data_IF_758686741830
#
_entry.id   IF_758686741830
#
_cell.length_a   1.000
_cell.length_b   1.000
_cell.length_c   1.000
_cell.angle_alpha   90.00
_cell.angle_beta   90.00
_cell.angle_gamma   90.00
#
_symmetry.space_group_name_H-M   'P 1'
#
loop_
_entity.id
_entity.type
_entity.pdbx_description
1 polymer ?
#
# COMPACT_ATOMS: atom_id res chain seq x y z
N UNK A 1 -3.91 -13.58 13.82
CA UNK A 1 -4.22 -12.57 13.66
C UNK A 1 -2.97 -11.20 13.99
N UNK A 2 -2.71 -10.29 12.93
CA UNK A 2 -1.75 -9.46 13.05
C UNK A 2 -0.75 -9.28 12.06
N UNK A 3 -1.47 -8.63 11.15
CA UNK A 3 -0.63 -8.33 9.67
C UNK A 3 -1.30 -7.17 9.13
N UNK A 4 -2.55 -6.60 8.90
CA UNK A 4 -2.91 -5.54 8.81
C UNK A 4 -2.35 -4.32 9.73
N UNK A 5 -2.47 -3.95 10.75
CA UNK A 5 -1.73 -3.07 12.00
C UNK A 5 -0.30 -2.78 11.67
N UNK A 6 0.46 -3.66 10.84
CA UNK A 6 1.53 -3.24 10.69
C UNK A 6 1.48 -2.33 9.53
N UNK A 7 0.70 -2.97 8.53
CA UNK A 7 0.64 -2.33 7.19
C UNK A 7 0.17 -1.14 7.83
N UNK A 8 -0.67 -0.61 8.19
CA UNK A 8 -1.49 0.61 8.62
C UNK A 8 -0.53 1.58 9.44
N UNK A 9 0.28 0.90 10.44
CA UNK A 9 1.52 1.45 10.79
C UNK A 9 2.75 2.29 9.71
N UNK A 10 3.05 1.01 8.91
CA UNK A 10 3.76 1.63 7.34
C UNK A 10 3.38 2.67 6.45
N UNK A 11 1.62 2.71 6.30
CA UNK A 11 1.43 3.76 5.77
C UNK A 11 0.64 5.13 6.51
N UNK A 12 1.31 4.78 8.24
CA UNK A 12 1.30 5.75 8.77
C UNK A 12 2.36 6.85 8.63
N UNK A 13 3.39 6.06 8.79
CA UNK A 13 4.80 6.44 9.01
C UNK A 13 5.38 7.18 7.69
N UNK A 14 4.78 6.50 6.43
CA UNK A 14 4.78 7.08 5.03
C UNK A 14 4.15 8.44 5.11
N UNK A 15 2.92 8.46 5.40
CA UNK A 15 2.51 9.40 5.46
C UNK A 15 2.75 10.87 6.17
N UNK A 16 3.67 10.69 7.28
CA UNK A 16 4.32 12.08 8.64
C UNK A 16 5.78 11.96 7.73
N UNK A 17 5.93 11.02 7.21
CA UNK A 17 7.72 11.17 6.37
C UNK A 17 7.35 11.86 5.31
N UNK A 18 6.90 10.91 4.28
CA UNK A 18 7.20 11.14 2.60
C UNK A 18 6.27 12.03 1.75
N UNK A 19 5.25 11.58 2.27
CA UNK A 19 3.97 12.41 2.02
C UNK A 19 4.11 13.80 2.04
N UNK A 20 4.83 14.40 2.98
CA UNK A 20 5.16 15.92 3.36
C UNK A 20 6.44 15.80 2.35
N UNK A 21 7.40 14.92 1.74
CA UNK A 21 8.18 15.49 0.85
C UNK A 21 7.49 15.16 -0.38
N UNK A 22 6.43 14.89 -0.79
CA UNK A 22 5.86 15.15 -1.70
C UNK A 22 5.98 13.62 -2.62
N UNK A 23 6.12 12.80 -2.14
CA UNK A 23 6.32 11.18 -2.80
C UNK A 23 4.39 10.29 -2.36
N UNK A 24 4.10 10.25 -3.76
CA UNK A 24 2.53 9.98 -3.62
C UNK A 24 2.22 8.73 -3.84
N UNK A 25 3.47 8.11 -3.95
CA UNK A 25 3.46 6.30 -3.80
C UNK A 25 4.12 5.46 -2.56
N UNK A 26 3.54 4.48 -2.19
CA UNK A 26 3.89 3.76 -1.35
C UNK A 26 4.11 2.21 -2.14
N UNK A 27 5.32 1.59 -2.19
CA UNK A 27 4.90 0.32 -2.60
C UNK A 27 4.88 -0.45 -1.93
N UNK A 28 4.41 -2.09 -1.58
CA UNK A 28 4.58 -2.55 -0.40
C UNK A 28 4.66 -3.98 -0.93
N UNK A 29 5.79 -5.46 -1.33
CA UNK A 29 5.95 -6.22 -1.38
C UNK A 29 5.72 -7.39 -0.82
N UNK A 30 5.09 -8.40 -1.18
CA UNK A 30 4.93 -9.64 -0.03
C UNK A 30 4.94 -11.03 -1.19
N UNK A 31 5.44 -12.16 -0.89
CA UNK A 31 5.27 -13.25 -1.37
C UNK A 31 3.71 -14.04 -1.59
N UNK A 32 2.62 -13.11 -0.69
CA UNK A 32 1.66 -13.76 -0.23
C UNK A 32 0.38 -12.94 -1.03
N UNK A 33 -0.20 -13.40 -2.12
CA UNK A 33 -1.21 -12.34 -2.89
C UNK A 33 -2.48 -11.78 -2.49
N UNK A 34 -3.12 -12.99 -1.34
CA UNK A 34 -4.14 -13.17 -1.00
C UNK A 34 -4.77 -11.65 0.46
N UNK A 35 -2.84 -11.53 1.12
CA UNK A 35 -2.22 -10.84 2.18
C UNK A 35 -2.74 -9.52 1.11
N UNK A 36 -1.93 -9.32 -0.04
CA UNK A 36 -1.69 -7.73 -0.36
C UNK A 36 -3.37 -7.35 -1.42
N UNK A 37 -4.21 -8.45 -1.64
CA UNK A 37 -5.30 -8.44 -2.05
C UNK A 37 -6.39 -7.69 -0.65
N UNK A 38 -6.10 -8.61 0.02
CA UNK A 38 -7.31 -8.41 1.44
C UNK A 38 -6.74 -6.54 1.91
N UNK A 39 -5.48 -6.65 2.16
CA UNK A 39 -5.05 -5.18 2.33
C UNK A 39 -5.29 -3.86 1.70
N UNK A 40 -5.28 -4.53 -0.02
CA UNK A 40 -5.94 -3.26 -0.88
C UNK A 40 -7.22 -3.23 -0.82
N UNK A 41 -8.18 -4.20 -0.59
CA UNK A 41 -9.65 -4.11 -0.13
C UNK A 41 -10.09 -2.72 1.08
N UNK A 42 -9.39 -3.33 1.89
CA UNK A 42 -9.04 -3.00 3.52
C UNK A 42 -8.77 -1.21 3.02
N UNK A 43 -7.89 -0.75 2.14
CA UNK A 43 -7.58 0.72 2.30
C UNK A 43 -7.88 1.04 1.32
N UNK A 44 -8.06 0.71 0.29
CA UNK A 44 -9.11 1.42 -0.83
C UNK A 44 -10.51 2.07 -0.52
N UNK A 45 -10.60 3.56 -1.18
CA UNK A 45 -11.46 4.38 -0.66
C UNK A 45 -11.20 4.59 1.01
N UNK A 46 -10.49 4.31 1.86
CA UNK A 46 -10.12 4.87 3.37
C UNK A 46 -9.51 6.52 2.76
N UNK A 47 -9.40 7.81 3.63
CA UNK A 47 -8.78 8.70 3.57
C UNK A 47 -7.90 8.75 4.68
N UNK A 48 -6.77 9.42 3.80
CA UNK A 48 -5.68 10.24 5.46
C UNK A 48 -5.68 11.59 4.79
N UNK A 49 -6.37 12.44 5.81
CA UNK A 49 -6.62 13.88 5.53
C UNK A 49 -7.28 13.86 4.39
N UNK A 50 -6.73 14.98 3.42
CA UNK A 50 -6.86 15.53 2.65
C UNK A 50 -6.98 14.24 1.09
N UNK A 51 -6.15 13.19 1.49
CA UNK A 51 -5.89 12.45 0.12
C UNK A 51 -6.55 11.02 0.57
N UNK A 52 -7.13 10.54 -0.67
CA UNK A 52 -7.89 9.32 -1.11
C UNK A 52 -6.65 8.02 -1.71
N UNK A 53 -7.13 7.03 -0.54
CA UNK A 53 -6.41 5.79 -1.44
C UNK A 53 -6.65 5.19 -2.17
N UNK A 54 -5.72 5.03 -3.21
CA UNK A 54 -5.96 4.40 -4.46
C UNK A 54 -4.77 2.97 -4.13
N UNK A 55 -5.42 1.47 -4.00
CA UNK A 55 -4.59 0.82 -4.19
C UNK A 55 -4.50 0.01 -5.20
N UNK A 56 -3.44 -0.43 -5.95
CA UNK A 56 -3.53 -1.88 -6.98
C UNK A 56 -2.41 -2.56 -6.84
N UNK A 57 -3.14 -3.81 -6.70
CA UNK A 57 -1.74 -4.95 -6.76
C UNK A 57 -1.72 -5.52 -8.48
N UNK A 58 -0.30 -5.41 -8.80
CA UNK A 58 0.29 -6.03 -9.29
C UNK A 58 1.28 -7.29 -9.27
N UNK A 59 1.42 -7.73 -10.06
CA UNK A 59 2.24 -9.53 -9.87
C UNK A 59 3.04 -9.28 -11.13
N UNK A 60 4.48 -8.95 -10.31
CA UNK A 60 5.43 -8.84 -11.01
C UNK A 60 6.53 -10.09 -10.93
N UNK A 61 6.76 -10.69 -12.08
CA UNK A 61 7.40 -12.03 -12.02
C UNK A 61 8.81 -11.51 -12.46
N UNK A 62 9.84 -11.46 -11.15
CA UNK A 62 11.21 -11.46 -10.84
C UNK A 62 11.71 -12.61 -10.85
N UNK A 63 12.55 -13.10 -11.28
CA UNK A 63 12.97 -14.15 -11.30
C UNK A 63 12.70 -15.54 -10.27
N UNK A 64 12.54 -16.37 -10.85
CA UNK A 64 12.16 -18.21 -10.31
C UNK A 64 11.47 -18.06 -8.85
N UNK A 65 10.84 -16.49 -8.23
CA UNK A 65 9.89 -16.55 -7.52
C UNK A 65 8.50 -15.70 -7.40
N UNK A 66 7.53 -15.65 -7.97
CA UNK A 66 6.11 -15.05 -7.87
C UNK A 66 6.36 -13.76 -6.62
N UNK A 67 6.56 -12.53 -7.06
CA UNK A 67 6.36 -11.62 -5.75
C UNK A 67 5.40 -10.99 -6.25
N UNK A 68 4.54 -10.66 -5.53
CA UNK A 68 3.68 -9.34 -5.57
C UNK A 68 3.82 -8.36 -5.43
N UNK A 69 3.36 -7.26 -5.78
CA UNK A 69 3.45 -5.57 -5.39
C UNK A 69 2.27 -5.11 -4.96
N UNK A 70 1.77 -4.24 -3.86
CA UNK A 70 0.92 -3.47 -3.69
C UNK A 70 1.18 -2.02 -3.78
N UNK A 71 0.62 -1.44 -4.98
CA UNK A 71 1.13 0.53 -5.08
C UNK A 71 -0.10 0.79 -4.50
N UNK A 72 0.00 1.77 -3.48
CA UNK A 72 -0.65 2.59 -2.99
C UNK A 72 -0.22 4.11 -2.90
N UNK A 73 -1.36 4.75 -4.18
CA UNK A 73 -1.63 6.00 -4.12
C UNK A 73 -2.24 6.82 -3.11
N UNK A 74 -1.84 7.95 -3.61
CA UNK A 74 -2.33 9.27 -2.48
C UNK A 74 -2.60 9.96 -3.62
N UNK A 75 -3.69 10.39 -4.20
CA UNK A 75 -4.31 11.76 -4.38
C UNK A 75 -5.18 12.64 -3.67
N UNK A 76 -4.82 14.03 -4.12
CA UNK A 76 -5.81 15.27 -3.80
C UNK A 76 -7.15 14.90 -3.49
N UNK A 77 -7.88 15.16 -3.05
CA UNK A 77 -9.24 15.84 -2.45
C UNK A 77 -9.59 16.89 -3.57
#
# INVERSE_FOLDING_TARGET
MGNLDNLMKQINEFWNSDLKSGVRELIICSEDKDYLLNASKELTGKSFGVYVIECSVNAEVEDSKKRYKLKISFDHL
#
